data_IF_491273533197
#
_entry.id   IF_491273533197
#
_cell.length_a   1.000
_cell.length_b   1.000
_cell.length_c   1.000
_cell.angle_alpha   90.00
_cell.angle_beta   90.00
_cell.angle_gamma   90.00
#
_symmetry.space_group_name_H-M   'P 1'
#
loop_
_entity.id
_entity.type
_entity.pdbx_description
1 polymer ?
#
# COMPACT_ATOMS: atom_id res chain seq x y z
N UNK A 1 7.98 7.88 -23.61
CA UNK A 1 8.01 8.10 -22.26
C UNK A 1 6.64 8.18 -21.58
N UNK A 2 6.57 7.28 -20.59
CA UNK A 2 5.40 7.73 -19.51
C UNK A 2 5.03 9.06 -19.41
N UNK A 3 4.02 9.44 -19.22
CA UNK A 3 3.49 10.50 -19.38
C UNK A 3 3.10 10.90 -17.78
N UNK A 4 3.52 12.27 -17.49
CA UNK A 4 3.15 12.78 -16.03
C UNK A 4 1.19 12.87 -16.04
N UNK A 5 0.59 12.62 -15.88
CA UNK A 5 -0.69 12.62 -15.71
C UNK A 5 -1.09 13.52 -14.01
N UNK A 6 -1.96 14.62 -14.30
CA UNK A 6 -2.24 15.16 -13.19
C UNK A 6 -4.05 15.03 -12.78
N UNK A 7 -4.47 14.64 -12.02
CA UNK A 7 -5.48 14.33 -11.73
C UNK A 7 -6.14 14.68 -9.78
N UNK A 8 -7.45 14.73 -9.43
CA UNK A 8 -7.79 14.93 -8.23
C UNK A 8 -7.45 13.51 -7.20
N UNK A 9 -7.17 13.89 -5.98
CA UNK A 9 -6.74 12.74 -5.30
C UNK A 9 -8.15 11.60 -5.08
N UNK A 10 -9.30 12.46 -4.78
CA UNK A 10 -10.50 12.07 -4.36
C UNK A 10 -11.12 11.09 -5.56
N UNK A 11 -10.21 11.30 -6.76
CA UNK A 11 -10.73 10.61 -8.37
C UNK A 11 -10.29 9.19 -8.20
N UNK A 12 -9.23 8.97 -7.03
CA UNK A 12 -8.38 7.57 -7.77
C UNK A 12 -9.32 6.49 -6.94
N UNK A 13 -8.94 5.52 -8.11
CA UNK A 13 -9.37 3.91 -7.65
C UNK A 13 -8.41 3.17 -6.92
N UNK A 14 -8.61 2.81 -5.96
CA UNK A 14 -7.54 1.78 -5.16
C UNK A 14 -7.50 0.68 -5.85
N UNK A 15 -6.71 -0.34 -5.77
CA UNK A 15 -6.52 -1.80 -6.18
C UNK A 15 -6.27 -2.56 -4.67
N UNK A 16 -6.49 -2.25 -3.60
CA UNK A 16 -6.62 -3.23 -2.64
C UNK A 16 -7.50 -2.87 -1.76
N UNK A 17 -7.49 -3.39 -0.46
CA UNK A 17 -8.76 -3.08 0.72
C UNK A 17 -7.82 -2.06 1.75
N UNK A 18 -6.80 -2.61 1.82
CA UNK A 18 -6.13 -2.53 2.82
C UNK A 18 -4.98 -1.59 3.20
N UNK A 19 -4.96 -0.60 3.97
CA UNK A 19 -3.13 -0.09 3.95
C UNK A 19 -3.11 -0.37 5.13
N UNK A 20 -1.34 0.32 6.01
CA UNK A 20 -1.51 0.46 7.79
C UNK A 20 -1.38 1.47 7.94
N UNK A 21 -2.70 1.65 8.74
CA UNK A 21 -2.48 2.85 9.10
C UNK A 21 -1.61 3.87 9.88
N UNK A 22 -0.72 3.50 10.43
CA UNK A 22 0.53 4.12 11.43
C UNK A 22 1.30 4.97 10.56
N UNK A 23 1.69 4.23 9.17
CA UNK A 23 1.96 4.35 8.11
C UNK A 23 1.39 5.90 7.58
N UNK A 24 0.23 5.46 7.19
CA UNK A 24 -0.79 6.93 6.61
C UNK A 24 -0.36 7.47 7.39
N UNK A 25 -1.06 7.45 8.47
CA UNK A 25 -0.62 8.91 9.75
C UNK A 25 0.60 9.62 9.75
N UNK A 26 1.67 8.99 9.59
CA UNK A 26 3.17 9.43 9.78
C UNK A 26 3.67 10.08 8.39
N UNK A 27 2.76 9.43 7.15
CA UNK A 27 2.88 10.29 5.84
C UNK A 27 2.20 11.83 5.69
N UNK A 28 1.21 12.03 6.45
CA UNK A 28 0.07 13.29 6.61
C UNK A 28 0.47 13.57 7.56
N UNK A 29 1.13 13.69 8.55
CA UNK A 29 1.74 14.44 9.19
C UNK A 29 2.88 15.31 8.59
N UNK A 30 3.42 14.39 7.91
CA UNK A 30 4.31 15.28 6.69
C UNK A 30 3.83 16.13 5.88
N UNK A 31 3.35 15.41 5.40
CA UNK A 31 2.28 16.21 4.25
C UNK A 31 1.97 17.71 4.75
N UNK A 32 1.36 17.25 6.34
CA UNK A 32 0.61 18.46 6.54
C UNK A 32 1.13 20.01 7.03
N UNK A 33 2.79 19.53 7.40
CA UNK A 33 3.88 20.49 8.24
C UNK A 33 4.62 21.08 6.77
N UNK A 34 4.22 20.45 5.11
CA UNK A 34 4.55 21.62 4.39
C UNK A 34 3.99 22.75 4.19
N UNK A 35 4.41 23.52 3.15
CA UNK A 35 3.62 24.93 2.99
C UNK A 35 3.09 24.30 1.07
N UNK A 36 1.72 24.89 1.37
CA UNK A 36 1.38 24.13 -0.31
C UNK A 36 1.92 23.89 -1.61
N UNK A 37 3.15 24.88 -1.35
CA UNK A 37 4.00 24.35 -2.88
C UNK A 37 4.61 23.48 -2.59
N UNK A 38 5.41 23.66 -1.38
CA UNK A 38 6.43 22.43 -0.84
C UNK A 38 5.39 20.92 -1.18
N UNK A 39 4.08 21.00 -0.65
CA UNK A 39 3.10 19.60 -1.09
C UNK A 39 3.42 19.38 -2.45
N UNK A 40 2.66 20.48 -3.13
CA UNK A 40 3.09 19.85 -5.06
C UNK A 40 4.12 19.36 -5.03
N UNK A 41 5.02 20.39 -4.75
CA UNK A 41 6.60 19.91 -5.30
C UNK A 41 6.52 18.22 -5.37
N UNK A 42 6.51 17.94 -3.38
CA UNK A 42 6.52 16.85 -2.77
C UNK A 42 6.01 15.47 -4.15
N UNK A 43 4.54 15.55 -3.96
CA UNK A 43 3.88 15.13 -4.89
C UNK A 43 3.94 14.27 -7.12
N UNK A 44 4.66 15.78 -7.08
CA UNK A 44 5.21 15.79 -8.33
C UNK A 44 6.60 15.01 -8.00
N UNK A 45 7.40 15.09 -7.21
CA UNK A 45 8.56 14.20 -7.25
C UNK A 45 8.40 12.64 -6.67
N UNK A 46 6.86 12.34 -6.38
CA UNK A 46 6.25 11.13 -5.65
C UNK A 46 5.30 11.10 -6.78
N UNK A 47 5.41 10.60 -8.23
CA UNK A 47 4.26 10.39 -8.99
C UNK A 47 3.41 9.27 -8.35
N UNK A 48 2.01 8.85 -8.23
CA UNK A 48 1.52 7.40 -8.12
C UNK A 48 1.65 6.63 -9.44
N UNK A 49 2.05 5.61 -9.14
CA UNK A 49 1.76 4.59 -10.57
C UNK A 49 0.52 4.17 -10.56
N UNK A 50 0.02 4.00 -11.88
CA UNK A 50 -1.25 4.22 -12.32
C UNK A 50 -1.38 3.10 -13.09
N UNK A 51 -2.64 2.51 -13.45
CA UNK A 51 -3.61 1.78 -14.84
C UNK A 51 -4.59 2.86 -14.64
N UNK A 52 -4.59 3.36 -16.48
CA UNK A 52 -5.76 3.64 -17.21
C UNK A 52 -7.15 2.71 -17.06
N UNK A 53 -7.97 2.78 -16.36
CA UNK A 53 -9.03 1.68 -16.76
C UNK A 53 -10.60 1.72 -17.01
N UNK A 54 -10.98 1.14 -17.21
CA UNK A 54 -12.44 0.99 -17.69
C UNK A 54 -13.03 2.28 -17.82
N UNK A 55 -14.19 2.77 -18.65
CA UNK A 55 -14.12 4.47 -18.10
C UNK A 55 -13.17 5.21 -17.78
N UNK A 56 -12.03 5.08 -18.31
CA UNK A 56 -11.20 6.16 -18.04
C UNK A 56 -10.57 6.38 -16.52
N UNK A 57 -10.99 6.11 -15.07
CA UNK A 57 -10.73 5.98 -14.54
C UNK A 57 -8.91 5.58 -14.19
N UNK A 58 -8.47 6.55 -13.12
CA UNK A 58 -7.46 5.61 -12.76
C UNK A 58 -7.26 5.07 -11.48
N UNK A 59 -6.66 3.45 -11.96
CA UNK A 59 -6.51 3.02 -10.88
C UNK A 59 -5.16 2.96 -10.42
N UNK A 60 -4.77 3.41 -9.05
CA UNK A 60 -3.80 3.38 -8.70
C UNK A 60 -2.65 2.04 -8.04
N UNK A 61 -1.48 1.47 -8.79
CA UNK A 61 -0.98 0.39 -8.16
C UNK A 61 -0.53 -0.23 -7.30
N UNK A 62 0.28 1.17 -7.30
CA UNK A 62 1.51 1.07 -5.86
C UNK A 62 0.95 2.76 -5.47
N UNK A 63 1.60 2.87 -3.88
CA UNK A 63 1.77 4.13 -2.92
C UNK A 63 0.45 4.58 -2.38
N UNK A 64 -0.51 3.53 -2.26
CA UNK A 64 -1.89 4.00 -2.00
C UNK A 64 -1.53 4.61 -0.24
N UNK A 65 -0.33 4.14 0.69
CA UNK A 65 -0.33 5.26 1.32
C UNK A 65 -0.11 6.77 1.44
N UNK A 66 0.68 6.67 0.67
CA UNK A 66 0.79 8.46 0.05
C UNK A 66 -0.53 9.06 -0.55
N UNK A 67 -1.02 7.95 -0.88
CA UNK A 67 -2.06 8.85 -2.12
C UNK A 67 -3.35 9.09 -0.48
N UNK A 68 -3.74 8.02 -0.01
CA UNK A 68 -4.46 8.06 1.41
C UNK A 68 -4.17 9.45 2.18
N UNK A 69 -3.03 9.18 2.67
CA UNK A 69 -2.17 10.14 3.69
C UNK A 69 -2.59 11.59 3.13
N UNK A 70 -1.97 11.97 1.48
CA UNK A 70 -2.32 13.31 0.76
C UNK A 70 -3.86 13.22 0.59
N UNK A 71 -4.62 12.39 0.62
CA UNK A 71 -6.27 12.86 0.79
C UNK A 71 -6.29 13.25 2.10
N UNK A 72 -6.17 12.63 3.52
CA UNK A 72 -6.55 12.59 4.46
C UNK A 72 -6.06 14.26 4.78
N UNK A 73 -4.51 14.14 4.62
CA UNK A 73 -3.74 15.85 4.32
C UNK A 73 -5.11 16.89 4.07
N UNK A 74 -5.18 16.49 3.14
CA UNK A 74 -6.39 17.60 2.29
C UNK A 74 -5.73 18.51 0.66
N UNK A 75 -4.70 17.49 0.18
CA UNK A 75 -4.13 17.73 -0.99
C UNK A 75 -5.07 17.52 -1.44
N UNK A 76 -5.47 18.16 -3.05
CA UNK A 76 -6.42 18.16 -3.74
C UNK A 76 -5.98 17.12 -5.18
N UNK A 77 -4.99 17.54 -5.54
CA UNK A 77 -4.03 17.28 -6.72
C UNK A 77 -3.54 16.36 -6.61
N UNK A 78 -2.97 15.33 -7.27
CA UNK A 78 -2.40 14.50 -7.09
C UNK A 78 -1.33 14.18 -8.56
N UNK A 79 -0.30 13.34 -8.64
CA UNK A 79 0.24 13.54 -9.60
C UNK A 79 1.21 11.66 -10.39
N UNK A 80 0.60 11.71 -11.43
CA UNK A 80 0.56 9.56 -11.43
C UNK A 80 1.50 9.65 -12.82
N UNK A 81 2.17 8.37 -12.70
CA UNK A 81 2.68 7.59 -13.89
C UNK A 81 1.92 6.55 -14.35
N UNK A 82 1.08 6.49 -15.49
CA UNK A 82 0.13 5.96 -16.25
C UNK A 82 1.04 4.51 -16.83
N UNK A 83 1.21 3.48 -16.39
CA UNK A 83 1.72 2.18 -16.42
C UNK A 83 1.34 1.30 -17.72
N UNK A 84 -0.29 1.53 -17.77
CA UNK A 84 -1.11 0.93 -19.18
C UNK A 84 -2.11 1.46 -19.44
N UNK A 85 -2.59 1.57 -20.60
CA UNK A 85 -4.20 2.10 -20.76
C UNK A 85 -4.90 0.51 -21.20
N UNK A 86 -5.46 0.50 -20.58
CA UNK A 86 -6.74 -0.49 -20.74
C UNK A 86 -7.94 -0.03 -20.67
N UNK A 87 -8.27 0.95 -20.94
CA UNK A 87 -9.88 1.75 -20.68
C UNK A 87 -10.45 1.14 -21.98
N UNK A 88 -10.38 0.43 -22.81
CA UNK A 88 -11.22 -0.20 -23.66
C UNK A 88 -11.38 -1.66 -23.24
N UNK A 89 -10.70 -2.29 -21.66
CA UNK A 89 -11.14 -3.41 -21.54
C UNK A 89 -12.78 -3.42 -21.17
N UNK A 90 -12.92 -4.95 -21.27
CA UNK A 90 -14.49 -5.30 -20.57
C UNK A 90 -13.76 -5.04 -18.90
N UNK A 91 -14.53 -4.88 -18.20
CA UNK A 91 -14.28 -4.98 -16.36
C UNK A 91 -13.40 -6.50 -16.17
N UNK A 92 -14.27 -7.71 -16.58
CA UNK A 92 -13.55 -8.62 -16.32
C UNK A 92 -12.41 -8.67 -16.92
N UNK A 93 -12.14 -8.49 -18.30
CA UNK A 93 -10.52 -8.39 -18.94
C UNK A 93 -9.58 -7.69 -18.30
N UNK A 94 -10.09 -6.27 -17.83
CA UNK A 94 -9.48 -5.40 -16.80
C UNK A 94 -8.84 -6.21 -15.61
N UNK A 95 -9.74 -6.72 -14.95
CA UNK A 95 -9.08 -7.42 -13.31
C UNK A 95 -9.05 -8.32 -13.69
N UNK A 96 -8.68 -9.02 -14.53
CA UNK A 96 -7.62 -10.83 -15.08
C UNK A 96 -5.83 -9.50 -15.54
N UNK A 97 -5.91 -8.61 -16.19
CA UNK A 97 -5.05 -8.11 -16.69
C UNK A 97 -4.15 -7.33 -15.35
N UNK A 98 -5.08 -6.66 -14.32
CA UNK A 98 -4.36 -6.13 -13.13
C UNK A 98 -4.05 -7.22 -11.72
N UNK A 99 -4.78 -9.05 -12.44
CA UNK A 99 -3.81 -9.70 -11.46
C UNK A 99 -2.71 -10.24 -12.04
N UNK A 100 -2.60 -10.48 -13.32
CA UNK A 100 -1.65 -10.91 -13.83
C UNK A 100 -0.50 -10.32 -13.91
N UNK A 101 -0.76 -9.19 -13.74
CA UNK A 101 0.53 -8.12 -13.94
C UNK A 101 0.69 -7.63 -12.30
N UNK A 102 0.11 -8.41 -11.47
CA UNK A 102 0.45 -7.79 -10.11
C UNK A 102 0.38 -6.81 -9.16
N UNK A 103 -1.03 -5.91 -10.08
CA UNK A 103 -1.35 -4.62 -9.92
C UNK A 103 -2.31 -4.56 -8.68
N UNK A 104 -3.07 -5.55 -8.19
CA UNK A 104 -4.24 -5.80 -7.62
C UNK A 104 -3.96 -6.64 -6.31
N UNK A 105 -4.74 -6.43 -4.93
CA UNK A 105 -3.91 -6.76 -3.86
C UNK A 105 -5.26 -7.32 -2.93
N UNK A 106 -6.37 -7.90 -3.20
CA UNK A 106 -7.79 -8.04 -2.54
C UNK A 106 -7.72 -8.89 -1.67
N UNK A 107 -7.03 -8.88 -1.06
CA UNK A 107 -6.89 -9.18 0.38
C UNK A 107 -7.73 -8.44 1.85
N UNK A 108 -8.17 -8.31 2.96
CA UNK A 108 -8.72 -7.78 4.00
C UNK A 108 -7.87 -7.58 5.05
N UNK A 109 -7.92 -7.36 6.23
CA UNK A 109 -7.12 -6.85 7.50
C UNK A 109 -6.66 -8.14 8.10
N UNK A 110 -7.45 -9.12 7.85
CA UNK A 110 -7.56 -10.64 8.45
C UNK A 110 -6.71 -11.13 7.51
N UNK A 111 -5.95 -11.05 6.39
CA UNK A 111 -5.55 -11.88 5.23
C UNK A 111 -6.38 -12.74 4.02
N UNK A 112 -8.01 -12.29 4.22
CA UNK A 112 -8.62 -12.94 3.73
C UNK A 112 -9.11 -12.69 2.10
N UNK A 113 -8.76 -13.59 1.14
CA UNK A 113 -8.89 -12.69 -0.18
C UNK A 113 -10.65 -12.56 -0.57
N UNK A 114 -10.34 -11.86 -1.06
CA UNK A 114 -12.10 -11.38 -1.75
C UNK A 114 -12.29 -11.22 -3.21
N UNK A 115 -13.38 -10.50 -3.68
CA UNK A 115 -13.65 -10.98 -5.29
C UNK A 115 -13.08 -9.06 -5.06
N UNK A 116 -12.89 -8.58 -6.61
CA UNK A 116 -12.65 -7.72 -6.77
C UNK A 116 -13.45 -5.89 -6.84
N UNK A 117 -15.12 -6.99 -6.91
CA UNK A 117 -15.71 -5.99 -6.60
C UNK A 117 -16.14 -5.44 -5.26
N UNK A 118 -15.20 -6.05 -4.04
CA UNK A 118 -14.94 -5.85 -2.76
C UNK A 118 -13.87 -4.52 -2.63
N UNK A 119 -13.00 -4.21 -3.60
CA UNK A 119 -12.33 -2.97 -3.79
C UNK A 119 -12.67 -1.96 -2.91
N UNK A 120 -12.49 -0.89 -2.29
CA UNK A 120 -13.08 0.12 -2.57
C UNK A 120 -13.13 1.06 -3.79
N UNK A 121 -14.29 2.26 -3.76
CA UNK A 121 -14.37 2.98 -5.06
C UNK A 121 -13.36 4.02 -4.79
N UNK A 122 -13.05 4.44 -3.37
CA UNK A 122 -12.23 5.77 -3.07
C UNK A 122 -11.44 5.19 -1.70
N UNK A 123 -9.93 6.22 -2.30
CA UNK A 123 -9.24 6.23 -0.51
C UNK A 123 -9.42 5.85 0.43
N UNK A 124 -10.61 7.07 0.90
CA UNK A 124 -11.06 6.99 2.28
C UNK A 124 -11.35 5.63 2.72
N UNK A 125 -11.92 4.90 1.88
CA UNK A 125 -12.49 3.59 2.36
C UNK A 125 -11.62 2.71 2.32
N UNK A 126 -9.98 2.81 1.96
CA UNK A 126 -9.12 2.02 2.54
C UNK A 126 -9.70 1.34 4.14
N UNK A 127 -9.27 0.03 4.34
CA UNK A 127 -9.37 -0.38 5.81
C UNK A 127 -8.22 -0.58 6.43
N UNK A 128 -7.67 -0.24 7.68
CA UNK A 128 -6.74 -0.44 8.43
C UNK A 128 -6.31 -1.58 8.38
N UNK A 129 -5.15 -2.42 8.12
CA UNK A 129 -4.52 -3.41 8.53
C UNK A 129 -3.07 -3.06 9.07
N UNK A 130 -3.48 -3.44 10.55
CA UNK A 130 -2.25 -3.32 11.30
C UNK A 130 -0.90 -3.82 11.28
N UNK A 131 -1.07 -5.04 11.08
CA UNK A 131 0.06 -6.01 10.62
C UNK A 131 0.78 -5.48 9.36
N UNK A 132 -0.33 -4.62 7.75
CA UNK A 132 0.56 -3.95 7.71
C UNK A 132 1.67 -3.21 8.00
N UNK A 133 0.87 -2.30 8.72
CA UNK A 133 2.28 -1.49 9.69
C UNK A 133 3.34 -2.18 10.19
N UNK A 134 2.70 -2.70 10.78
CA UNK A 134 4.26 -3.89 11.77
C UNK A 134 4.93 -4.41 10.53
N UNK A 135 4.63 -4.67 9.53
CA UNK A 135 5.33 -5.10 8.23
C UNK A 135 6.66 -3.91 7.59
N UNK A 136 5.93 -3.14 7.82
CA UNK A 136 6.38 -1.84 6.89
C UNK A 136 7.69 -1.63 7.92
N UNK A 137 7.51 -1.45 9.34
CA UNK A 137 8.06 -1.05 10.56
C UNK A 137 9.15 -1.69 10.77
N UNK A 138 8.96 -3.23 10.76
CA UNK A 138 9.84 -4.33 11.08
C UNK A 138 10.95 -4.18 9.85
N UNK A 139 10.72 -4.11 8.54
CA UNK A 139 11.66 -3.65 7.83
C UNK A 139 12.56 -2.96 7.95
N UNK A 140 11.87 -1.39 8.69
CA UNK A 140 13.08 -0.45 8.34
C UNK A 140 13.94 -0.68 10.03
N UNK A 141 13.23 -1.54 11.24
CA UNK A 141 13.88 -1.65 12.10
C UNK A 141 15.64 -3.14 11.41
N UNK A 142 15.33 -3.06 10.21
CA UNK A 142 16.63 -4.18 9.76
C UNK A 142 15.89 -5.67 9.97
N UNK A 143 14.57 -5.96 9.94
CA UNK A 143 14.21 -7.32 10.22
C UNK A 143 14.30 -8.22 9.02
N UNK A 144 14.34 -7.66 7.83
CA UNK A 144 14.57 -8.15 6.54
C UNK A 144 14.83 -6.74 5.46
N UNK A 145 15.25 -7.57 4.24
CA UNK A 145 15.27 -6.71 3.42
C UNK A 145 14.62 -6.06 2.25
N UNK A 146 14.48 -5.00 1.95
CA UNK A 146 13.67 -4.37 0.85
C UNK A 146 13.78 -5.57 -0.41
N UNK A 147 12.68 -5.47 -0.83
CA UNK A 147 13.34 -6.30 -2.03
C UNK A 147 11.89 -5.77 -3.37
N UNK A 148 12.35 -6.07 -4.58
CA UNK A 148 11.60 -6.01 -5.83
C UNK A 148 10.15 -6.70 -6.06
N UNK A 149 9.90 -7.64 -5.18
CA UNK A 149 8.71 -8.91 -4.86
C UNK A 149 7.82 -7.90 -4.79
N UNK A 150 6.49 -8.09 -5.51
CA UNK A 150 5.39 -7.00 -5.63
C UNK A 150 4.60 -7.73 -4.28
N UNK A 151 4.20 -7.13 -3.33
CA UNK A 151 3.73 -7.08 -2.11
C UNK A 151 4.28 -7.92 -1.48
N UNK A 152 5.48 -7.42 -0.84
CA UNK A 152 5.95 -8.70 -0.15
C UNK A 152 6.10 -8.07 1.35
N UNK A 153 5.76 -6.48 1.72
CA UNK A 153 5.26 -6.39 2.96
C UNK A 153 3.27 -6.81 3.42
N UNK A 154 3.19 -7.55 2.84
CA UNK A 154 1.42 -8.55 2.79
C UNK A 154 2.05 -9.71 3.22
N UNK A 155 3.09 -10.00 2.66
CA UNK A 155 3.29 -11.93 2.61
C UNK A 155 4.21 -11.89 4.82
N UNK A 156 4.57 -10.48 4.53
CA UNK A 156 5.20 -10.02 5.96
C UNK A 156 4.36 -10.09 7.07
N UNK A 157 3.09 -9.42 6.83
CA UNK A 157 2.08 -9.01 7.53
C UNK A 157 1.42 -10.57 7.79
N UNK A 158 0.83 -11.33 7.08
CA UNK A 158 0.41 -12.66 7.22
C UNK A 158 1.18 -13.18 8.02
N UNK A 159 2.59 -13.16 8.18
CA UNK A 159 3.39 -13.86 8.80
C UNK A 159 3.57 -13.86 10.25
N UNK A 160 3.57 -12.29 10.34
CA UNK A 160 3.42 -11.90 11.73
C UNK A 160 1.85 -12.13 12.50
N UNK A 161 0.80 -11.65 11.63
CA UNK A 161 -0.55 -12.26 12.01
C UNK A 161 -0.98 -13.64 12.26
N UNK A 162 0.16 -14.70 12.51
CA UNK A 162 -0.23 -16.02 12.88
C UNK A 162 0.85 -16.20 14.01
N UNK A 163 1.58 -15.04 14.71
CA UNK A 163 3.01 -15.32 15.76
C UNK A 163 2.81 -14.43 16.21
N UNK A 164 2.05 -12.87 16.59
CA UNK A 164 1.81 -11.99 17.14
C UNK A 164 0.05 -11.51 17.44
N UNK A 165 -0.66 -11.82 18.63
CA UNK A 165 -1.49 -11.66 18.69
C UNK A 165 -2.08 -10.12 18.46
N UNK A 166 -3.23 -9.95 17.90
CA UNK A 166 -3.61 -8.76 17.43
C UNK A 166 -3.53 -7.84 18.79
N UNK A 167 -3.87 -8.30 20.01
CA UNK A 167 -3.98 -7.53 21.25
C UNK A 167 -2.71 -6.74 22.05
N UNK A 168 -1.82 -7.51 21.11
CA UNK A 168 -0.52 -7.29 22.27
C UNK A 168 0.23 -6.22 20.92
N UNK A 169 -0.36 -6.43 19.35
CA UNK A 169 -0.07 -5.44 18.84
C UNK A 169 -0.99 -3.95 18.99
N UNK A 170 -1.80 -3.94 19.06
CA UNK A 170 -2.60 -2.70 19.16
C UNK A 170 -2.53 -2.08 20.65
N UNK A 171 -2.24 -3.26 21.61
CA UNK A 171 -1.86 -2.64 22.90
C UNK A 171 -0.14 -1.67 23.12
N UNK A 172 0.93 -1.99 22.41
CA UNK A 172 1.99 -1.77 22.23
C UNK A 172 3.16 -2.11 21.34
N UNK A 173 2.84 -0.95 19.65
CA UNK A 173 2.71 -1.34 18.47
C UNK A 173 4.73 -1.37 18.44
N UNK A 174 4.71 -0.60 19.48
CA UNK A 174 6.44 -0.60 19.70
C UNK A 174 7.51 -1.81 20.02
N UNK A 175 6.90 -2.31 20.99
CA UNK A 175 7.01 -3.49 22.02
C UNK A 175 6.80 -4.65 20.71
N UNK A 176 5.79 -4.45 19.96
CA UNK A 176 4.73 -5.66 18.94
C UNK A 176 6.70 -5.77 17.59
N UNK A 177 7.03 -4.14 17.58
CA UNK A 177 7.74 -4.16 16.35
C UNK A 177 9.04 -4.91 16.71
N UNK A 178 9.48 -4.80 18.03
CA UNK A 178 10.73 -5.68 18.81
C UNK A 178 10.89 -6.89 18.90
N UNK A 179 9.02 -7.25 19.46
CA UNK A 179 9.29 -8.76 19.08
C UNK A 179 8.99 -9.53 18.01
N UNK A 180 8.40 -8.94 16.80
CA UNK A 180 8.67 -9.29 15.51
C UNK A 180 9.96 -9.21 15.03
N UNK A 181 11.13 -8.66 15.63
CA UNK A 181 12.58 -8.80 14.85
C UNK A 181 13.16 -10.35 14.98
N UNK A 182 13.02 -10.75 16.00
CA UNK A 182 13.60 -12.64 16.23
C UNK A 182 13.02 -13.24 15.56
N UNK A 183 11.11 -12.94 15.40
CA UNK A 183 11.12 -13.92 14.27
C UNK A 183 11.02 -14.14 13.07
N UNK A 184 11.38 -12.26 12.53
CA UNK A 184 11.85 -12.33 10.94
C UNK A 184 13.12 -12.88 10.33
N UNK A 185 13.79 -13.25 11.81
CA UNK A 185 15.52 -13.77 11.63
C UNK A 185 15.26 -15.22 11.78
N UNK A 186 14.30 -15.74 11.98
CA UNK A 186 14.04 -17.08 12.47
C UNK A 186 13.84 -18.07 11.05
N UNK A 187 14.32 -19.18 11.29
CA UNK A 187 13.95 -20.36 10.47
C UNK A 187 12.66 -20.62 9.54
N UNK A 188 11.43 -20.17 10.55
CA UNK A 188 10.30 -20.33 9.71
C UNK A 188 10.03 -19.22 8.81
N UNK A 189 10.78 -17.85 8.56
CA UNK A 189 10.73 -16.76 7.89
C UNK A 189 11.95 -17.26 6.46
N UNK A 190 12.36 -18.18 6.32
CA UNK A 190 13.57 -18.33 5.56
C UNK A 190 12.31 -18.61 4.22
N UNK A 191 11.95 -18.45 3.87
CA UNK A 191 10.72 -18.68 2.35
C UNK A 191 9.98 -17.22 2.00
N UNK A 192 10.51 -15.90 3.30
CA UNK A 192 9.99 -14.84 3.18
C UNK A 192 10.37 -13.77 1.93
N UNK A 193 9.76 -12.96 1.23
CA UNK A 193 11.05 -12.35 0.45
C UNK A 193 12.08 -11.13 1.16
N UNK A 194 12.80 -11.39 0.90
CA UNK A 194 13.98 -10.68 1.56
C UNK A 194 14.44 -10.46 2.69
N UNK A 195 13.86 -12.24 3.41
CA UNK A 195 15.13 -12.82 4.40
C UNK A 195 16.18 -12.58 4.25
N UNK A 196 16.76 -12.13 5.64
CA UNK A 196 18.25 -12.17 5.89
C UNK A 196 18.89 -12.38 6.99
N UNK A 197 17.96 -13.08 7.74
CA UNK A 197 18.19 -14.34 8.95
C UNK A 197 19.62 -15.32 8.62
N UNK A 198 20.19 -15.46 9.31
CA UNK A 198 21.41 -16.66 9.63
C UNK A 198 21.11 -17.72 10.12
#
# INVERSE_FOLDING_TARGET
MPKLHESRIHDLRPTQLTVGMIEVQAKKTHLAAMAPADQQAFMQAHPIPAVLGPGGQLYITDHHHLGRAALDAGVTTGYFMVEADLSQHSLDDFWKAMDQNLWVHPLDEHGVRHYYASIPKHLEKLVDDPYRSLAGYVRDAGGYDKTPTAFAEFVWADFFRRSIPIEDLLADFQAAVHAALPLAKSKFAKALPGYNGK
#
